data_IF_223545788753
#
_entry.id   IF_223545788753
#
_cell.length_a   1.000
_cell.length_b   1.000
_cell.length_c   1.000
_cell.angle_alpha   90.00
_cell.angle_beta   90.00
_cell.angle_gamma   90.00
#
_symmetry.space_group_name_H-M   'P 1'
#
loop_
_entity.id
_entity.type
_entity.pdbx_description
1 polymer ?
#
# COMPACT_ATOMS: atom_id res chain seq x y z
N UNK A 1 19.43 24.46 12.85
CA UNK A 1 20.18 23.52 12.70
C UNK A 1 19.70 22.84 11.63
N UNK A 2 20.43 23.00 10.13
CA UNK A 2 20.43 22.57 8.93
C UNK A 2 20.67 21.43 9.26
N UNK A 3 19.93 19.85 8.81
CA UNK A 3 20.44 18.79 8.55
C UNK A 3 20.96 18.76 7.11
N UNK A 4 21.61 17.94 7.07
CA UNK A 4 22.49 18.12 5.76
C UNK A 4 22.22 16.56 5.56
N UNK A 5 21.87 16.33 4.58
CA UNK A 5 21.49 14.54 4.30
C UNK A 5 23.22 14.08 3.19
N UNK A 6 23.25 12.70 3.34
CA UNK A 6 24.73 12.51 3.21
C UNK A 6 23.76 11.12 1.66
N UNK A 7 24.01 11.14 0.48
CA UNK A 7 23.34 9.80 -0.16
C UNK A 7 24.68 9.17 0.02
N UNK A 8 24.49 7.32 -0.31
CA UNK A 8 25.29 6.49 -0.39
C UNK A 8 24.32 5.71 -1.16
N UNK A 9 25.58 4.69 -1.74
CA UNK A 9 24.80 4.42 -2.98
C UNK A 9 24.62 2.81 -1.83
N UNK A 10 23.86 1.79 -2.09
CA UNK A 10 23.71 0.26 -1.67
C UNK A 10 23.73 -0.70 -2.60
N UNK A 11 25.20 -1.59 -2.49
CA UNK A 11 25.63 -2.35 -3.46
C UNK A 11 24.92 -3.44 -3.01
N UNK A 12 23.71 -4.02 -3.18
CA UNK A 12 23.58 -5.12 -2.59
C UNK A 12 23.68 -6.64 -3.20
N UNK A 13 24.31 -7.63 -2.23
CA UNK A 13 24.07 -8.89 -2.64
C UNK A 13 23.21 -9.53 -3.70
N UNK A 14 23.12 -10.79 -4.66
CA UNK A 14 22.40 -11.45 -5.19
C UNK A 14 21.30 -11.63 -4.24
N UNK A 15 21.48 -12.24 -3.01
CA UNK A 15 20.53 -12.67 -2.19
C UNK A 15 19.93 -11.69 -1.53
N UNK A 16 20.38 -10.51 -1.27
CA UNK A 16 19.73 -9.58 -0.70
C UNK A 16 18.63 -8.78 -1.70
N UNK A 17 19.20 -8.79 -2.61
CA UNK A 17 18.52 -8.67 -3.80
C UNK A 17 17.00 -9.48 -4.15
N UNK A 18 17.27 -10.50 -3.76
CA UNK A 18 15.80 -11.15 -4.33
C UNK A 18 14.77 -11.22 -2.67
N UNK A 19 15.63 -10.86 -1.42
CA UNK A 19 14.84 -10.52 -0.11
C UNK A 19 14.28 -8.90 -0.55
N UNK A 20 15.01 -8.08 -0.91
CA UNK A 20 14.32 -6.68 -1.48
C UNK A 20 13.70 -6.50 -2.35
N UNK A 21 13.69 -7.55 -3.71
CA UNK A 21 12.37 -7.49 -4.43
C UNK A 21 11.48 -8.51 -3.57
N UNK A 22 11.46 -9.34 -3.23
CA UNK A 22 10.53 -9.89 -2.25
C UNK A 22 9.22 -8.85 -1.33
N UNK A 23 10.01 -7.86 -0.79
CA UNK A 23 9.60 -7.09 0.16
C UNK A 23 8.93 -6.00 -0.50
N UNK A 24 9.24 -5.80 -1.82
CA UNK A 24 8.45 -5.13 -2.78
C UNK A 24 7.49 -5.40 -3.38
N UNK A 25 7.45 -6.87 -3.58
CA UNK A 25 6.04 -7.43 -4.09
C UNK A 25 4.72 -7.41 -2.78
N UNK A 26 5.78 -7.54 -1.46
CA UNK A 26 5.18 -7.09 -0.20
C UNK A 26 4.04 -6.02 -0.05
N UNK A 27 4.83 -5.55 -0.10
CA UNK A 27 3.89 -3.54 -0.19
C UNK A 27 3.81 -3.59 -1.65
N UNK A 28 3.59 -3.64 -2.66
CA UNK A 28 3.11 -4.08 -3.84
C UNK A 28 1.37 -4.55 -3.89
N UNK A 29 1.82 -5.93 -3.22
CA UNK A 29 0.50 -6.49 -2.67
C UNK A 29 -0.44 -5.79 -2.19
N UNK A 30 -0.45 -5.23 -0.80
CA UNK A 30 -0.94 -4.48 0.02
C UNK A 30 -1.73 -3.29 -0.20
N UNK A 31 -0.62 -2.30 -0.79
CA UNK A 31 -0.99 -1.45 -1.76
C UNK A 31 -2.69 -1.51 -2.51
N UNK A 32 -2.21 -2.62 -3.60
CA UNK A 32 -3.03 -3.37 -4.27
C UNK A 32 -4.31 -3.41 -3.71
N UNK A 33 -4.28 -4.67 -2.55
CA UNK A 33 -5.46 -4.78 -2.08
C UNK A 33 -6.44 -4.05 -1.53
N UNK A 34 -5.78 -3.03 -0.78
CA UNK A 34 -6.54 -1.72 -0.67
C UNK A 34 -7.45 -1.14 -1.55
N UNK A 35 -6.39 -0.86 -2.52
CA UNK A 35 -7.34 -0.21 -3.71
C UNK A 35 -8.58 -1.40 -4.55
N UNK A 36 -8.55 -2.36 -4.09
CA UNK A 36 -9.40 -3.49 -4.91
C UNK A 36 -10.69 -3.74 -3.23
N UNK A 37 -10.47 -3.28 -2.24
CA UNK A 37 -11.00 -3.19 -1.12
C UNK A 37 -11.62 -2.20 -1.23
N UNK A 38 -11.12 -0.72 -1.96
CA UNK A 38 -11.96 0.18 -1.70
C UNK A 38 -12.97 0.48 -3.39
N UNK A 39 -12.67 -0.44 -3.79
CA UNK A 39 -13.44 -0.42 -5.68
C UNK A 39 -14.30 -1.32 -5.19
N UNK A 40 -14.43 -2.47 -4.70
CA UNK A 40 -15.28 -3.48 -4.07
C UNK A 40 -16.36 -2.81 -2.79
N UNK A 41 -16.15 -1.93 -1.75
CA UNK A 41 -16.81 -1.28 -1.36
C UNK A 41 -18.02 -0.70 -2.06
N UNK A 42 -17.29 0.75 -2.89
CA UNK A 42 -18.19 1.70 -3.64
C UNK A 42 -18.45 0.95 -4.96
N UNK A 43 -18.42 -0.11 -5.01
CA UNK A 43 -19.59 -0.67 -5.96
C UNK A 43 -20.43 -1.46 -5.13
N UNK A 44 -20.04 -1.86 -4.28
CA UNK A 44 -21.21 -2.81 -3.24
C UNK A 44 -22.35 -1.77 -2.86
N UNK A 45 -21.74 -0.42 -1.89
CA UNK A 45 -22.59 0.50 -1.33
C UNK A 45 -23.36 1.11 -2.63
N UNK A 46 -22.71 1.69 -3.86
CA UNK A 46 -23.82 2.05 -5.15
C UNK A 46 -25.02 1.11 -5.44
N UNK A 47 -24.96 -0.33 -5.01
CA UNK A 47 -26.09 -1.00 -5.33
C UNK A 47 -26.48 -1.61 -4.58
N UNK A 48 -26.69 -1.25 -3.43
CA UNK A 48 -27.45 -1.32 -1.89
C UNK A 48 -28.19 -0.61 -1.04
N UNK A 49 -28.88 -0.05 -1.47
CA UNK A 49 -30.10 0.98 -0.56
C UNK A 49 -29.87 0.98 0.61
N UNK A 50 -29.84 -0.30 1.43
CA UNK A 50 -30.00 -0.51 3.09
C UNK A 50 -28.55 0.12 3.44
N UNK A 51 -27.51 0.34 2.19
CA UNK A 51 -26.57 1.28 3.24
C UNK A 51 -26.82 2.83 2.26
N UNK A 52 -27.22 3.62 1.94
CA UNK A 52 -27.51 4.85 1.35
C UNK A 52 -27.23 5.46 3.15
N UNK A 53 -25.63 6.29 2.42
CA UNK A 53 -25.78 7.07 3.45
C UNK A 53 -24.43 6.81 4.72
N UNK A 54 -23.99 5.67 3.98
CA UNK A 54 -22.87 4.78 4.94
C UNK A 54 -21.55 4.90 3.86
N UNK A 55 -20.27 5.49 4.60
CA UNK A 55 -18.86 5.92 3.43
C UNK A 55 -18.10 4.43 3.59
N UNK A 56 -17.11 4.55 2.42
CA UNK A 56 -16.52 3.78 2.59
C UNK A 56 -14.89 4.25 3.35
N UNK A 57 -14.58 3.13 4.30
CA UNK A 57 -13.38 3.08 5.53
C UNK A 57 -12.15 3.55 4.44
N UNK A 58 -11.64 4.21 4.96
CA UNK A 58 -10.47 5.35 4.27
C UNK A 58 -9.53 4.98 5.32
N UNK A 59 -9.12 3.55 5.99
CA UNK A 59 -7.98 3.98 6.85
C UNK A 59 -6.83 2.81 6.43
N UNK A 60 -5.97 2.80 7.45
CA UNK A 60 -4.22 2.04 7.18
C UNK A 60 -4.27 0.84 7.83
N UNK A 61 -6.00 -0.32 7.79
CA UNK A 61 -5.66 -1.03 8.43
C UNK A 61 -5.12 -2.50 7.63
N UNK A 62 -4.56 -3.30 7.88
CA UNK A 62 -4.27 -4.63 6.66
C UNK A 62 -4.10 -6.16 6.95
N UNK A 63 -4.29 -5.67 8.40
CA UNK A 63 -4.38 -7.62 8.72
C UNK A 63 -5.42 -8.16 8.48
N UNK A 64 -6.62 -8.09 7.95
CA UNK A 64 -7.55 -8.81 7.07
C UNK A 64 -6.79 -9.47 5.86
N UNK A 65 -5.47 -8.60 5.14
CA UNK A 65 -4.99 -9.36 3.69
C UNK A 65 -4.06 -10.52 4.03
N UNK A 66 -3.87 -10.80 5.68
CA UNK A 66 -2.62 -11.76 6.02
C UNK A 66 -3.78 -13.03 6.41
N UNK A 67 -3.70 -13.57 5.17
CA UNK A 67 -4.32 -15.10 5.07
C UNK A 67 -3.52 -16.36 4.98
N UNK A 68 -4.09 -17.26 4.56
CA UNK A 68 -3.36 -18.52 4.38
C UNK A 68 -3.53 -18.55 2.76
N UNK A 69 -4.02 -18.04 2.44
CA UNK A 69 -3.62 -17.87 0.91
C UNK A 69 -2.72 -16.73 0.71
N UNK A 70 -2.15 -15.61 1.52
CA UNK A 70 -0.97 -14.85 1.82
C UNK A 70 -0.02 -15.41 2.49
N UNK A 71 0.65 -16.53 2.30
CA UNK A 71 1.44 -16.73 3.60
C UNK A 71 3.08 -15.96 3.43
N UNK A 72 3.86 -15.67 2.63
CA UNK A 72 4.30 -14.62 1.65
C UNK A 72 4.63 -13.40 2.42
N UNK A 73 3.31 -12.62 3.38
CA UNK A 73 3.54 -11.56 3.62
C UNK A 73 3.88 -11.74 5.39
N UNK A 74 4.14 -12.99 5.57
CA UNK A 74 4.61 -13.26 7.17
C UNK A 74 5.47 -13.18 7.13
N UNK A 75 6.50 -13.32 6.08
CA UNK A 75 8.22 -13.45 5.59
C UNK A 75 8.46 -12.00 5.63
N UNK A 76 7.83 -10.97 5.61
CA UNK A 76 8.06 -9.65 4.95
C UNK A 76 8.07 -8.77 6.46
N UNK A 77 8.98 -8.03 7.00
CA UNK A 77 8.75 -7.09 8.10
C UNK A 77 7.73 -6.23 7.88
N UNK A 78 7.03 -6.28 9.01
CA UNK A 78 5.42 -5.71 9.52
C UNK A 78 5.50 -3.91 8.96
N UNK A 79 6.93 -3.71 9.62
CA UNK A 79 6.78 -2.03 8.93
C UNK A 79 6.56 -1.81 7.10
N UNK A 80 7.13 -2.77 6.84
CA UNK A 80 6.93 -2.89 4.75
C UNK A 80 5.48 -2.58 5.04
N UNK A 81 4.30 -3.40 5.44
CA UNK A 81 3.20 -4.02 5.03
C UNK A 81 2.13 -2.48 5.68
N UNK A 82 3.11 -2.22 6.76
CA UNK A 82 1.80 -1.32 7.35
C UNK A 82 2.32 0.48 6.77
N UNK A 83 3.57 0.94 5.80
CA UNK A 83 3.75 1.25 5.57
C UNK A 83 3.61 1.70 4.44
N UNK A 84 2.71 0.64 3.57
CA UNK A 84 2.10 0.35 2.53
C UNK A 84 0.80 0.64 2.67
N UNK A 85 0.11 0.67 3.71
CA UNK A 85 -1.32 1.06 3.53
C UNK A 85 -1.44 2.11 4.09
N UNK A 86 -0.04 2.84 4.89
CA UNK A 86 -0.46 4.35 5.36
C UNK A 86 -0.06 4.87 3.49
N UNK A 87 0.43 4.89 3.13
CA UNK A 87 1.53 5.41 1.66
C UNK A 87 -0.19 5.13 0.95
N UNK A 88 -1.07 4.03 1.00
CA UNK A 88 -2.55 4.35 0.34
C UNK A 88 -3.48 5.26 1.01
N UNK A 89 -3.25 5.33 2.24
CA UNK A 89 -4.08 5.82 3.01
C UNK A 89 -3.47 7.85 2.14
N UNK A 90 -2.54 7.76 2.56
CA UNK A 90 -1.79 9.20 2.18
C UNK A 90 -2.19 9.80 1.20
N UNK A 91 -2.15 8.70 0.13
CA UNK A 91 -2.93 8.89 -1.23
C UNK A 91 -4.02 9.57 -1.37
N UNK A 92 -4.87 8.83 -0.48
CA UNK A 92 -6.40 9.21 -0.37
C UNK A 92 -6.36 10.65 -0.14
N UNK A 93 -5.85 10.80 0.80
CA UNK A 93 -5.57 12.57 1.81
C UNK A 93 -5.14 13.60 0.52
N UNK A 94 -4.28 13.00 -0.31
CA UNK A 94 -4.18 13.85 -1.46
C UNK A 94 -5.08 14.13 -2.60
N UNK A 95 -5.78 13.21 -2.93
CA UNK A 95 -6.91 13.27 -3.53
C UNK A 95 -8.27 13.74 -2.72
N UNK A 96 -8.43 14.14 -1.67
CA UNK A 96 -9.36 14.66 -1.17
C UNK A 96 -9.21 15.86 -0.88
N UNK A 97 -7.97 16.43 -0.89
CA UNK A 97 -6.99 17.94 -1.25
C UNK A 97 -7.03 18.38 -2.39
N UNK A 98 -7.17 17.19 -3.59
CA UNK A 98 -7.17 18.07 -4.64
C UNK A 98 -5.88 17.75 -5.65
N UNK A 99 -5.15 17.65 -4.81
CA UNK A 99 -3.67 17.41 -5.07
C UNK A 99 -2.82 16.40 -5.96
N UNK A 100 -3.73 14.96 -6.10
CA UNK A 100 -3.81 14.59 -7.13
C UNK A 100 -4.88 13.38 -7.05
N UNK A 101 -4.75 12.99 -8.55
CA UNK A 101 -5.42 11.52 -8.42
C UNK A 101 -6.34 10.43 -7.66
N UNK A 102 -7.17 9.60 -7.73
CA UNK A 102 -7.48 8.89 -6.66
C UNK A 102 -6.47 7.92 -6.72
N UNK A 103 -6.38 6.84 -5.57
CA UNK A 103 -5.57 6.39 -5.42
C UNK A 103 -5.71 4.81 -6.70
N UNK A 104 -5.00 4.52 -7.12
CA UNK A 104 -4.59 3.23 -8.37
C UNK A 104 -3.90 2.10 -8.63
N UNK A 105 -4.10 0.95 -8.93
CA UNK A 105 -3.40 -0.32 -8.40
C UNK A 105 -2.03 0.46 -9.13
N UNK A 106 -0.82 -0.23 -8.47
CA UNK A 106 0.77 -0.19 -8.87
C UNK A 106 1.00 -1.63 -9.46
N UNK A 107 1.44 -1.15 -10.78
CA UNK A 107 2.37 -1.98 -11.29
C UNK A 107 4.13 -2.52 -11.47
N UNK A 108 4.58 -3.78 -11.25
CA UNK A 108 5.92 -4.07 -11.33
C UNK A 108 6.60 -2.96 -12.51
N UNK A 109 8.12 -2.43 -11.34
CA UNK A 109 8.52 -1.79 -12.18
C UNK A 109 8.57 -0.44 -12.59
N UNK A 110 7.46 0.45 -11.01
CA UNK A 110 7.34 1.72 -11.44
C UNK A 110 8.39 1.38 -9.63
N UNK A 111 8.88 2.97 -9.74
CA UNK A 111 9.50 3.11 -8.07
C UNK A 111 8.37 3.30 -7.33
N UNK A 112 8.77 1.99 -6.15
CA UNK A 112 8.10 1.85 -4.83
C UNK A 112 9.84 2.77 -3.85
N UNK A 113 9.29 3.65 -3.64
CA UNK A 113 10.17 4.17 -2.89
C UNK A 113 9.93 3.90 -0.99
N UNK A 114 10.77 3.24 -0.47
CA UNK A 114 9.96 2.69 0.85
C UNK A 114 10.96 3.95 1.81
N UNK A 115 10.76 5.38 1.55
CA UNK A 115 11.53 6.73 2.33
C UNK A 115 10.51 6.93 2.17
#
# INVERSE_FOLDING_TARGET
MSLNGVKFKANPTSEQKLILSQWMGCARFIYNAKCDEDQYLRTFLKHSLSLTGWSVPIDQTYSQFKTELTPWLADCPSQILRNSSVRWYEAYQRYFQGLAGRPSKKKKGKKIAFG
#
